data_IF_237861328541
#
_entry.id   IF_237861328541
#
_cell.length_a   1.000
_cell.length_b   1.000
_cell.length_c   1.000
_cell.angle_alpha   90.00
_cell.angle_beta   90.00
_cell.angle_gamma   90.00
#
_symmetry.space_group_name_H-M   'P 1'
#
loop_
_entity.id
_entity.type
_entity.pdbx_description
1 polymer ?
#
# COMPACT_ATOMS: atom_id res chain seq x y z
N UNK A 1 11.26 -17.21 8.15
CA UNK A 1 11.37 -15.53 7.97
C UNK A 1 10.34 -15.46 8.73
N UNK A 2 10.06 -13.94 9.54
CA UNK A 2 9.25 -13.28 10.40
C UNK A 2 8.44 -12.27 9.43
N UNK A 3 7.32 -11.96 8.94
CA UNK A 3 6.76 -10.60 8.53
C UNK A 3 5.64 -10.34 9.32
N UNK A 4 5.47 -8.94 9.20
CA UNK A 4 4.48 -8.09 9.87
C UNK A 4 3.39 -7.75 8.70
N UNK A 5 2.25 -7.64 8.89
CA UNK A 5 1.04 -7.54 7.98
C UNK A 5 0.12 -6.18 8.56
N UNK A 6 0.09 -5.54 7.55
CA UNK A 6 -0.89 -4.55 7.84
C UNK A 6 -1.63 -4.77 6.49
N UNK A 7 -2.70 -3.40 6.67
CA UNK A 7 -3.85 -2.75 5.46
C UNK A 7 -4.64 -1.55 5.78
N UNK A 8 -4.83 -0.72 5.31
CA UNK A 8 -5.71 0.15 5.40
C UNK A 8 -7.53 -0.35 5.10
N UNK A 9 -7.93 -1.38 4.18
CA UNK A 9 -9.21 -1.48 4.35
C UNK A 9 -9.45 -2.52 5.81
N UNK A 10 -8.94 -3.03 6.52
CA UNK A 10 -9.62 -3.44 7.94
C UNK A 10 -8.80 -4.69 8.07
N UNK A 11 -8.85 -5.31 9.62
CA UNK A 11 -8.59 -6.17 9.53
C UNK A 11 -9.42 -7.75 9.28
N UNK A 12 -10.38 -7.49 8.46
CA UNK A 12 -11.44 -8.39 8.32
C UNK A 12 -11.80 -8.60 6.78
N UNK A 13 -10.95 -7.30 5.71
CA UNK A 13 -10.58 -7.25 4.24
C UNK A 13 -10.23 -8.58 3.56
N UNK A 14 -11.14 -8.84 2.37
CA UNK A 14 -10.49 -10.47 1.78
C UNK A 14 -8.95 -9.98 1.02
N UNK A 15 -8.83 -8.83 0.97
CA UNK A 15 -7.13 -8.61 0.76
C UNK A 15 -6.10 -8.91 1.59
N UNK A 16 -6.59 -8.71 2.77
CA UNK A 16 -6.06 -9.15 4.09
C UNK A 16 -5.84 -10.44 4.01
N UNK A 17 -6.55 -11.20 4.06
CA UNK A 17 -6.83 -12.82 3.49
C UNK A 17 -5.69 -13.17 2.25
N UNK A 18 -5.67 -12.27 1.19
CA UNK A 18 -4.76 -12.88 0.15
C UNK A 18 -3.02 -12.68 0.40
N UNK A 19 -2.97 -11.53 1.33
CA UNK A 19 -1.60 -10.58 1.73
C UNK A 19 -1.45 -11.91 2.54
N UNK A 20 -2.23 -12.53 3.59
CA UNK A 20 -1.66 -13.11 4.45
C UNK A 20 -1.46 -14.76 3.68
N UNK A 21 -2.12 -15.25 2.85
CA UNK A 21 -1.50 -15.99 1.81
C UNK A 21 -0.53 -16.04 0.96
N UNK A 22 0.03 -14.92 1.00
CA UNK A 22 1.29 -14.83 0.47
C UNK A 22 2.39 -14.65 1.38
N UNK A 23 2.15 -14.07 2.19
CA UNK A 23 2.90 -14.02 3.41
C UNK A 23 3.50 -15.64 4.19
N UNK A 24 2.32 -15.93 4.11
CA UNK A 24 2.39 -17.80 4.17
C UNK A 24 3.60 -18.39 3.53
N UNK A 25 3.71 -18.20 2.54
CA UNK A 25 3.75 -18.53 1.16
C UNK A 25 5.65 -18.23 1.33
N UNK A 26 6.05 -17.09 1.25
CA UNK A 26 7.41 -16.08 2.04
C UNK A 26 7.84 -16.90 3.15
N UNK A 27 7.01 -17.14 4.08
CA UNK A 27 7.56 -16.93 5.05
C UNK A 27 8.41 -18.44 5.48
N UNK A 28 7.53 -19.28 4.48
CA UNK A 28 7.95 -20.76 4.67
C UNK A 28 7.36 -21.31 6.21
N UNK A 29 7.42 -22.91 5.76
CA UNK A 29 7.24 -23.95 7.40
C UNK A 29 7.45 -23.35 8.51
N UNK A 30 9.01 -23.06 8.53
CA UNK A 30 8.99 -22.26 9.69
C UNK A 30 9.18 -20.77 10.33
N UNK A 31 8.22 -19.89 9.25
CA UNK A 31 8.17 -18.58 9.26
C UNK A 31 7.06 -18.49 10.61
N UNK A 32 7.15 -17.03 10.62
CA UNK A 32 6.08 -16.36 11.76
C UNK A 32 5.49 -14.95 10.81
N UNK A 33 4.14 -15.03 10.58
CA UNK A 33 3.46 -13.55 10.26
C UNK A 33 2.58 -13.62 11.22
N UNK A 34 2.71 -12.42 11.37
CA UNK A 34 2.29 -11.68 12.35
C UNK A 34 1.28 -10.38 11.84
N UNK A 35 -0.06 -10.37 12.19
CA UNK A 35 -1.20 -9.08 11.58
C UNK A 35 -1.50 -8.08 12.56
N UNK A 36 -1.14 -7.35 12.53
CA UNK A 36 -1.64 -5.96 12.80
C UNK A 36 -2.43 -5.02 12.34
N UNK A 37 -3.51 -5.37 12.21
CA UNK A 37 -4.55 -3.97 11.08
C UNK A 37 -5.16 -3.53 11.66
N UNK A 38 -6.00 -2.43 10.99
CA UNK A 38 -7.21 -1.31 11.18
C UNK A 38 -8.43 -2.43 11.71
N UNK A 39 -9.02 -1.58 12.62
CA UNK A 39 -10.28 -2.27 13.25
C UNK A 39 -11.18 -2.26 12.24
N UNK A 40 -11.42 -1.30 11.52
CA UNK A 40 -12.40 -0.28 10.58
C UNK A 40 -11.36 0.17 9.60
N UNK A 41 -12.16 0.36 8.42
CA UNK A 41 -11.60 0.77 7.45
C UNK A 41 -10.77 2.08 7.66
N UNK A 42 -9.80 2.24 6.96
CA UNK A 42 -9.19 3.61 6.74
C UNK A 42 -8.26 4.17 5.46
N UNK A 43 -9.67 4.27 4.84
CA UNK A 43 -9.00 4.14 3.41
C UNK A 43 -8.90 6.37 3.25
N UNK A 44 -8.24 6.62 2.50
CA UNK A 44 -7.85 8.10 2.27
C UNK A 44 -6.74 8.65 3.27
N UNK A 45 -6.14 7.71 4.51
CA UNK A 45 -5.73 8.69 5.47
C UNK A 45 -3.81 8.44 5.56
N UNK A 46 -3.51 8.59 3.76
CA UNK A 46 -2.39 8.67 4.09
C UNK A 46 -0.90 7.99 5.12
N UNK A 47 -0.24 8.67 5.19
CA UNK A 47 0.80 8.11 6.45
C UNK A 47 0.15 9.30 7.48
N UNK A 48 -0.65 8.45 7.64
CA UNK A 48 -1.14 9.59 9.40
C UNK A 48 -1.15 9.06 10.77
N UNK A 49 -0.33 9.56 11.42
CA UNK A 49 -0.12 8.85 12.86
C UNK A 49 -1.35 9.29 13.91
N UNK A 50 -1.86 8.64 14.49
CA UNK A 50 -2.59 9.06 15.96
C UNK A 50 -1.86 9.58 17.36
N UNK A 51 -1.13 10.80 17.16
CA UNK A 51 -0.15 11.63 17.61
C UNK A 51 -1.00 12.12 18.85
N UNK A 52 -2.16 12.77 18.43
CA UNK A 52 -3.23 13.62 20.02
C UNK A 52 -3.93 12.16 20.91
N UNK A 53 -4.07 11.49 20.48
CA UNK A 53 -5.23 10.50 21.13
C UNK A 53 -4.73 8.74 21.40
N UNK A 54 -5.03 8.35 22.19
CA UNK A 54 -4.24 6.82 22.70
C UNK A 54 -5.76 6.12 21.51
N UNK A 55 -5.27 4.88 20.97
CA UNK A 55 -6.21 4.13 20.08
C UNK A 55 -5.88 2.49 20.70
N UNK A 56 -7.48 2.02 20.44
CA UNK A 56 -7.65 0.54 21.48
C UNK A 56 -6.75 -0.47 20.57
N UNK A 57 -6.19 -1.47 21.05
CA UNK A 57 -6.11 -2.42 20.57
C UNK A 57 -6.46 -3.74 20.78
N UNK A 58 -7.15 -4.65 19.99
CA UNK A 58 -7.63 -6.52 20.50
C UNK A 58 -6.72 -6.93 20.19
N UNK A 59 -6.51 -8.47 20.95
CA UNK A 59 -6.05 -9.32 20.76
C UNK A 59 -7.42 -9.93 19.63
N UNK A 60 -7.24 -10.31 18.26
CA UNK A 60 -8.22 -11.17 17.87
C UNK A 60 -7.58 -12.82 17.74
N UNK A 61 -6.66 -13.22 17.65
CA UNK A 61 -5.42 -14.47 17.84
C UNK A 61 -4.31 -14.56 18.07
N UNK A 62 -3.71 -15.75 17.87
CA UNK A 62 -2.37 -15.82 18.52
C UNK A 62 -1.40 -14.88 17.97
N UNK A 63 -1.58 -14.06 16.22
CA UNK A 63 -0.55 -13.72 15.69
C UNK A 63 -1.54 -12.35 14.98
N UNK A 64 -2.53 -12.33 15.70
CA UNK A 64 -3.27 -11.22 14.71
C UNK A 64 -4.06 -10.49 15.80
N UNK A 65 -3.86 -9.19 15.65
CA UNK A 65 -4.44 -7.87 16.15
C UNK A 65 -5.15 -6.90 15.70
N UNK A 66 -6.55 -6.27 16.08
CA UNK A 66 -7.13 -4.96 15.40
C UNK A 66 -6.89 -3.86 16.28
N UNK A 67 -6.29 -3.04 16.00
CA UNK A 67 -6.61 -1.37 15.96
C UNK A 67 -7.07 -0.50 15.45
N UNK A 68 -7.48 0.40 16.69
CA UNK A 68 -8.18 1.47 16.36
C UNK A 68 -7.82 2.46 15.29
N UNK A 69 -6.53 2.39 14.53
CA UNK A 69 -5.60 3.18 14.52
C UNK A 69 -5.28 3.58 13.31
N UNK A 70 -4.13 4.14 12.36
CA UNK A 70 -4.06 3.80 11.11
C UNK A 70 -2.91 2.91 10.53
N UNK A 71 -3.07 2.22 8.79
CA UNK A 71 -1.77 1.62 8.74
C UNK A 71 -0.42 1.63 9.61
N UNK A 72 -0.23 2.86 9.50
CA UNK A 72 1.15 3.49 10.29
C UNK A 72 1.42 3.02 11.59
N UNK A 73 -0.24 3.75 12.21
CA UNK A 73 -0.28 3.38 13.88
C UNK A 73 0.10 1.62 14.14
N UNK A 74 -0.48 0.85 12.67
CA UNK A 74 -0.51 -0.74 12.90
C UNK A 74 1.05 -1.23 13.01
N UNK A 75 1.33 -0.73 12.16
CA UNK A 75 3.33 -1.18 11.94
C UNK A 75 3.55 -0.87 13.16
N UNK A 76 3.75 0.43 13.87
CA UNK A 76 4.56 1.05 14.79
C UNK A 76 4.18 0.20 16.20
N UNK A 77 2.39 -0.24 16.50
CA UNK A 77 1.82 -1.50 17.42
C UNK A 77 2.46 -2.25 17.68
N UNK A 78 2.90 -3.00 16.21
CA UNK A 78 3.46 -4.35 15.41
C UNK A 78 5.25 -4.10 15.86
N UNK A 79 5.60 -3.23 15.80
CA UNK A 79 7.13 -3.51 16.09
C UNK A 79 7.23 -3.65 17.30
N UNK A 80 6.58 -2.24 18.30
CA UNK A 80 7.02 -2.09 19.24
C UNK A 80 6.21 -2.39 20.82
N UNK A 81 4.91 -2.99 20.63
CA UNK A 81 4.34 -3.90 21.50
C UNK A 81 3.77 -5.41 21.25
N UNK A 82 3.43 -5.87 20.01
CA UNK A 82 3.27 -6.95 19.46
C UNK A 82 4.50 -7.89 19.23
N UNK A 83 5.75 -7.35 18.58
CA UNK A 83 6.84 -8.38 18.56
C UNK A 83 7.82 -8.56 19.88
N UNK A 84 7.45 -7.30 20.56
CA UNK A 84 8.15 -7.21 21.62
C UNK A 84 9.96 -7.59 21.48
N UNK A 85 10.44 -6.96 20.60
CA UNK A 85 11.80 -6.60 20.40
C UNK A 85 12.20 -7.68 18.95
N UNK A 86 11.19 -8.21 19.15
CA UNK A 86 12.13 -9.48 18.36
C UNK A 86 11.65 -9.12 16.46
N UNK A 87 12.27 -7.79 15.96
CA UNK A 87 12.31 -7.69 14.62
C UNK A 87 11.92 -8.07 13.55
N UNK A 88 10.76 -7.70 12.80
CA UNK A 88 10.37 -8.83 11.30
C UNK A 88 11.81 -8.37 10.23
N UNK A 89 11.67 -9.60 9.63
CA UNK A 89 12.34 -9.54 8.40
C UNK A 89 11.64 -8.56 7.18
N UNK A 90 11.01 -8.59 7.18
CA UNK A 90 9.81 -7.63 6.03
C UNK A 90 8.63 -6.87 6.60
N UNK A 91 8.11 -6.12 6.39
CA UNK A 91 6.32 -5.41 5.91
C UNK A 91 5.96 -5.59 4.91
N UNK A 92 5.01 -6.04 4.84
CA UNK A 92 3.41 -5.95 4.18
C UNK A 92 2.37 -5.26 4.35
N UNK A 93 2.27 -4.11 3.35
CA UNK A 93 0.39 -3.39 3.57
C UNK A 93 -0.05 -4.04 2.64
N UNK A 94 -1.32 -4.53 2.67
CA UNK A 94 -2.20 -4.79 1.47
C UNK A 94 -3.21 -5.55 1.79
N UNK A 95 -3.43 -6.85 1.07
CA UNK A 95 -3.62 -6.20 -0.63
C UNK A 95 -4.86 -5.28 -0.63
N UNK A 96 -4.36 -4.30 -1.17
CA UNK A 96 -5.57 -3.04 -0.95
C UNK A 96 -6.74 -2.98 -2.33
N UNK A 97 -7.69 -2.81 -1.74
CA UNK A 97 -9.10 -3.19 -2.59
C UNK A 97 -9.06 -1.65 -3.74
N UNK A 98 -8.35 -1.87 -5.05
CA UNK A 98 -7.84 -0.64 -5.58
C UNK A 98 -6.57 -0.39 -5.68
N UNK A 99 -5.96 0.69 -7.03
CA UNK A 99 -5.17 1.05 -7.43
C UNK A 99 -4.50 2.12 -6.24
N UNK A 100 -2.94 2.12 -6.48
CA UNK A 100 -2.11 3.23 -5.26
C UNK A 100 -1.29 3.79 -6.55
N UNK A 101 -1.64 4.18 -7.58
CA UNK A 101 -0.60 4.28 -8.99
C UNK A 101 -0.97 5.79 -8.99
N UNK A 102 -0.03 6.44 -9.47
CA UNK A 102 0.18 7.64 -9.88
C UNK A 102 -0.01 8.97 -8.53
N UNK A 103 -1.22 9.28 -8.76
CA UNK A 103 -1.33 10.31 -7.76
C UNK A 103 -2.07 9.96 -6.47
N UNK A 104 -2.83 8.41 -6.87
CA UNK A 104 -3.26 8.00 -5.34
C UNK A 104 -2.02 7.31 -4.49
N UNK A 105 -1.13 7.92 -4.97
CA UNK A 105 0.01 7.01 -3.78
C UNK A 105 -0.03 7.95 -3.07
N UNK A 106 -0.48 9.53 -2.58
CA UNK A 106 -0.82 10.86 -2.20
C UNK A 106 -1.32 10.55 -0.67
N UNK A 107 -2.48 9.61 -0.83
CA UNK A 107 -3.63 9.39 -0.22
C UNK A 107 -3.52 8.02 0.34
N UNK A 108 -2.68 6.93 0.08
CA UNK A 108 -3.00 5.66 0.15
C UNK A 108 -2.49 5.86 1.29
N UNK A 109 -3.31 4.87 2.78
CA UNK A 109 -2.80 4.09 3.90
C UNK A 109 -2.07 3.12 3.44
N UNK A 110 -2.53 2.26 2.38
CA UNK A 110 -1.94 1.43 2.25
C UNK A 110 0.05 1.34 1.90
N UNK A 111 0.23 2.68 1.09
CA UNK A 111 1.58 3.18 1.24
C UNK A 111 1.92 3.70 2.42
N UNK A 112 1.10 4.12 3.46
CA UNK A 112 1.50 4.59 4.39
C UNK A 112 1.87 3.56 5.52
N UNK A 113 1.39 2.48 5.66
CA UNK A 113 1.93 1.29 5.96
C UNK A 113 3.61 0.54 5.99
N UNK A 114 3.66 0.91 4.54
CA UNK A 114 5.07 0.36 3.89
C UNK A 114 5.87 1.11 4.08
N UNK A 115 5.39 2.90 3.95
CA UNK A 115 6.28 3.78 4.27
C UNK A 115 7.19 3.98 5.76
N UNK A 116 5.88 3.94 6.80
CA UNK A 116 6.18 3.56 8.10
C UNK A 116 6.91 2.09 8.04
N UNK A 117 7.25 1.01 8.13
CA UNK A 117 8.21 0.05 7.84
C UNK A 117 9.45 0.21 7.63
N UNK A 118 9.35 1.25 5.98
CA UNK A 118 10.75 1.95 5.79
C UNK A 118 11.51 3.19 6.47
N UNK A 119 10.51 3.88 7.26
CA UNK A 119 11.26 4.59 7.94
C UNK A 119 11.86 4.04 9.42
N UNK A 120 10.87 3.11 9.68
CA UNK A 120 11.52 2.32 10.93
C UNK A 120 12.56 1.35 10.69
N UNK A 121 13.33 1.18 9.44
CA UNK A 121 14.23 0.69 8.91
C UNK A 121 14.05 -0.37 8.35
N UNK A 122 13.20 -1.12 7.89
CA UNK A 122 13.22 -2.66 7.23
C UNK A 122 12.14 -2.75 5.93
N UNK A 123 12.48 -3.61 5.57
CA UNK A 123 12.36 -3.70 4.03
C UNK A 123 10.50 -3.57 4.09
N UNK A 124 10.09 -3.03 3.16
CA UNK A 124 8.41 -3.02 3.35
C UNK A 124 8.24 -2.78 1.85
N UNK A 125 6.90 -3.05 1.57
CA UNK A 125 6.45 -3.59 0.45
C UNK A 125 4.86 -3.04 0.13
N UNK A 126 4.28 -2.04 -0.56
CA UNK A 126 2.97 -2.15 -0.51
C UNK A 126 2.66 -2.90 -1.32
N UNK A 127 0.86 -3.54 -1.22
CA UNK A 127 0.90 -4.11 -2.47
C UNK A 127 -0.84 -3.76 -2.44
N UNK A 128 -1.28 -3.64 -4.25
CA UNK A 128 -2.80 -3.05 -4.18
C UNK A 128 -3.23 -4.08 -5.62
N UNK A 129 -4.28 -4.30 -5.46
CA UNK A 129 -5.00 -4.87 -6.64
C UNK A 129 -6.15 -4.05 -7.61
N UNK A 130 -5.61 -3.73 -8.85
CA UNK A 130 -6.38 -2.60 -9.22
C UNK A 130 -7.59 -3.61 -9.61
N UNK A 131 -9.09 -2.64 -9.38
CA UNK A 131 -10.46 -3.19 -9.81
C UNK A 131 -10.87 -2.62 -10.72
N UNK A 132 -10.62 -3.14 -11.98
CA UNK A 132 -11.57 -2.86 -13.65
C UNK A 132 -12.49 -3.84 -13.51
N UNK A 133 -13.11 -3.22 -15.21
CA UNK A 133 -14.14 -4.02 -16.21
C UNK A 133 -13.94 -5.30 -16.14
N UNK A 134 -12.38 -5.42 -16.13
CA UNK A 134 -12.03 -7.35 -16.47
C UNK A 134 -12.19 -7.95 -15.26
N UNK A 135 -11.89 -7.66 -14.01
CA UNK A 135 -11.87 -8.55 -13.09
C UNK A 135 -12.56 -8.61 -11.78
N UNK A 136 -13.31 -7.09 -11.85
CA UNK A 136 -14.10 -6.82 -10.65
C UNK A 136 -15.23 -8.11 -10.45
N UNK A 137 -15.71 -8.25 -11.73
CA UNK A 137 -16.60 -9.41 -11.37
C UNK A 137 -16.46 -10.97 -11.41
N UNK A 138 -15.43 -11.00 -11.36
CA UNK A 138 -14.79 -12.52 -10.89
C UNK A 138 -15.26 -12.91 -8.99
N UNK A 139 -15.32 -14.13 -9.72
CA UNK A 139 -14.82 -14.60 -8.28
C UNK A 139 -14.21 -14.51 -7.02
N UNK A 140 -13.05 -14.32 -7.15
CA UNK A 140 -11.92 -13.69 -6.80
C UNK A 140 -11.16 -12.20 -7.42
N UNK A 141 -11.83 -11.44 -7.19
CA UNK A 141 -10.97 -10.24 -7.47
C UNK A 141 -9.29 -9.87 -7.44
N UNK A 142 -9.27 -10.50 -6.61
CA UNK A 142 -7.82 -10.83 -5.88
C UNK A 142 -6.61 -11.67 -6.44
N UNK A 143 -7.39 -12.37 -7.50
CA UNK A 143 -6.53 -13.98 -8.08
C UNK A 143 -5.37 -12.88 -8.76
N UNK A 144 -5.27 -12.18 -8.91
CA UNK A 144 -3.65 -11.40 -9.95
C UNK A 144 -2.75 -11.55 -8.96
N UNK A 145 -3.24 -10.87 -7.74
CA UNK A 145 -2.09 -10.92 -6.36
C UNK A 145 -2.37 -11.90 -6.14
N UNK A 146 -3.02 -12.70 -5.40
CA UNK A 146 -2.70 -14.05 -4.90
C UNK A 146 -2.14 -14.77 -5.73
N UNK A 147 -2.19 -15.27 -7.17
CA UNK A 147 -1.15 -15.95 -7.97
C UNK A 147 0.17 -15.29 -8.29
N UNK A 148 0.73 -14.03 -8.32
CA UNK A 148 1.80 -13.73 -9.00
C UNK A 148 2.63 -12.90 -7.55
N UNK A 149 1.64 -12.44 -5.94
CA UNK A 149 2.07 -11.79 -5.29
C UNK A 149 3.26 -12.24 -4.88
N UNK A 150 3.73 -13.57 -4.39
CA UNK A 150 4.45 -14.21 -3.59
C UNK A 150 5.95 -14.26 -4.30
N UNK A 151 5.83 -14.50 -5.75
CA UNK A 151 6.87 -14.28 -6.71
C UNK A 151 7.46 -12.67 -6.74
N UNK A 152 6.45 -12.37 -7.03
CA UNK A 152 6.85 -10.39 -7.50
C UNK A 152 7.47 -9.92 -6.05
N UNK A 153 6.96 -10.34 -5.21
CA UNK A 153 7.44 -10.00 -3.62
C UNK A 153 8.95 -10.68 -3.54
N UNK A 154 9.14 -11.93 -4.04
CA UNK A 154 10.57 -12.53 -4.15
C UNK A 154 11.79 -11.81 -4.82
N UNK A 155 10.92 -11.60 -6.35
CA UNK A 155 11.88 -10.73 -7.23
C UNK A 155 12.40 -9.56 -6.65
N UNK A 156 11.39 -8.63 -5.88
CA UNK A 156 12.39 -7.02 -5.46
C UNK A 156 13.14 -7.48 -4.34
N UNK A 157 12.83 -8.25 -3.71
CA UNK A 157 13.48 -9.05 -2.59
C UNK A 157 14.95 -9.34 -3.06
N UNK A 158 15.11 -10.47 -4.03
CA UNK A 158 16.35 -11.02 -4.54
C UNK A 158 16.64 -9.72 -5.32
N UNK A 159 16.09 -8.72 -5.74
CA UNK A 159 17.10 -7.56 -6.39
C UNK A 159 17.76 -7.00 -5.51
N UNK A 160 17.89 -7.11 -4.70
CA UNK A 160 18.97 -6.38 -3.12
C UNK A 160 18.88 -4.70 -3.50
N UNK A 161 17.77 -4.00 -4.18
CA UNK A 161 18.02 -2.87 -3.83
C UNK A 161 17.92 -1.82 -2.84
N UNK A 162 17.74 -2.91 -1.36
CA UNK A 162 17.50 -2.18 -0.10
C UNK A 162 18.82 -1.35 -0.10
N UNK A 163 18.85 0.25 0.14
CA UNK A 163 20.11 0.88 0.39
C UNK A 163 19.77 1.31 1.96
N UNK A 164 20.75 1.35 2.68
CA UNK A 164 21.37 2.51 4.10
C UNK A 164 20.93 3.76 3.81
N UNK A 165 20.24 4.46 3.02
CA UNK A 165 20.20 5.74 3.08
C UNK A 165 18.88 5.84 4.30
N UNK A 166 19.23 7.31 4.90
CA UNK A 166 18.08 7.93 5.96
C UNK A 166 16.46 7.72 5.82
N UNK A 167 15.96 8.03 4.35
CA UNK A 167 14.94 7.51 4.24
C UNK A 167 15.23 5.78 3.41
N UNK A 168 14.85 5.49 3.90
CA UNK A 168 14.75 3.43 3.01
C UNK A 168 13.72 3.30 2.22
N UNK A 169 14.06 2.77 1.28
CA UNK A 169 13.06 2.61 -0.18
C UNK A 169 12.47 1.54 0.81
N UNK A 170 11.11 1.91 -0.11
CA UNK A 170 9.83 1.07 0.05
C UNK A 170 9.14 0.82 -1.56
N UNK A 171 8.61 -0.46 -1.55
CA UNK A 171 7.87 -0.37 -3.06
C UNK A 171 6.82 -0.35 -2.87
N UNK A 172 6.14 -0.09 -3.88
CA UNK A 172 4.75 0.51 -4.39
C UNK A 172 4.58 -0.82 -5.78
N UNK A 173 3.73 -1.74 -5.30
CA UNK A 173 3.34 -2.74 -6.38
C UNK A 173 1.74 -2.62 -6.60
N UNK A 174 1.60 -2.40 -7.62
CA UNK A 174 0.26 -2.85 -8.60
C UNK A 174 -0.22 -3.90 -9.38
N UNK A 175 -0.84 -4.23 -9.39
CA UNK A 175 -1.89 -5.42 -9.77
C UNK A 175 -2.61 -5.38 -10.64
N UNK A 176 -2.42 -5.89 -12.24
CA UNK A 176 -3.70 -5.19 -13.30
C UNK A 176 -4.73 -5.39 -12.59
N UNK A 177 -5.59 -4.72 -13.69
CA UNK A 177 -7.26 -5.02 -13.72
C UNK A 177 -7.30 -6.18 -14.98
N UNK A 178 -6.76 -7.17 -14.40
CA UNK A 178 -6.99 -8.16 -15.61
C UNK A 178 -6.79 -10.06 -14.94
N UNK A 179 -7.64 -10.67 -15.26
CA UNK A 179 -7.51 -12.29 -14.91
C UNK A 179 -5.88 -12.84 -14.77
N UNK A 180 -5.76 -13.31 -13.46
CA UNK A 180 -4.35 -13.99 -13.14
C UNK A 180 -3.47 -14.26 -14.38
N UNK A 181 -4.40 -14.98 -15.21
CA UNK A 181 -3.86 -15.61 -16.85
C UNK A 181 -3.44 -15.17 -17.65
N UNK A 182 -3.89 -13.52 -17.83
CA UNK A 182 -3.71 -12.47 -18.45
C UNK A 182 -2.46 -11.84 -17.95
N UNK A 183 -2.14 -11.88 -16.94
CA UNK A 183 -0.84 -10.81 -16.51
C UNK A 183 0.35 -11.06 -17.15
N UNK A 184 0.92 -9.92 -17.72
CA UNK A 184 2.03 -10.37 -19.20
C UNK A 184 3.05 -10.23 -18.51
N UNK A 185 3.35 -9.98 -17.07
CA UNK A 185 5.01 -10.13 -15.74
C UNK A 185 4.88 -8.67 -15.27
N UNK A 186 5.97 -8.60 -14.61
CA UNK A 186 6.49 -7.76 -13.82
C UNK A 186 7.02 -6.46 -14.31
N UNK A 187 7.31 -5.17 -14.49
CA UNK A 187 8.16 -4.30 -14.96
C UNK A 187 8.41 -3.31 -13.63
N UNK A 188 9.29 -2.79 -13.85
CA UNK A 188 9.45 -1.26 -12.90
C UNK A 188 8.96 0.02 -13.73
N UNK A 189 8.82 0.58 -13.04
CA UNK A 189 8.02 1.50 -13.37
C UNK A 189 8.14 2.94 -12.51
N UNK A 190 8.13 4.14 -13.29
CA UNK A 190 8.20 5.28 -12.41
C UNK A 190 6.59 5.77 -11.39
N UNK A 191 6.97 6.83 -10.73
CA UNK A 191 5.40 7.57 -10.41
C UNK A 191 4.47 8.37 -11.79
N UNK A 192 3.36 7.48 -12.25
CA UNK A 192 2.42 8.54 -12.79
C UNK A 192 1.91 9.60 -12.56
N UNK A 193 0.89 10.06 -13.37
CA UNK A 193 0.36 11.16 -12.88
C UNK A 193 -1.26 11.33 -14.16
N UNK A 194 -2.49 11.18 -13.73
CA UNK A 194 -3.26 11.34 -14.62
C UNK A 194 -3.78 12.67 -14.59
N UNK A 195 -3.64 13.03 -16.46
CA UNK A 195 -3.42 14.46 -16.27
C UNK A 195 -5.71 14.59 -16.28
N UNK A 196 -6.36 15.34 -16.35
CA UNK A 196 -7.87 15.84 -16.63
C UNK A 196 -9.01 15.13 -15.49
N UNK A 197 -8.43 14.31 -14.51
CA UNK A 197 -8.74 13.36 -13.53
C UNK A 197 -8.40 14.12 -12.15
N UNK A 198 -9.26 14.43 -11.22
CA UNK A 198 -8.96 14.89 -9.86
C UNK A 198 -10.28 14.32 -8.97
N UNK A 199 -9.94 14.43 -7.52
CA UNK A 199 -10.51 13.99 -6.56
C UNK A 199 -11.62 15.59 -6.06
N UNK A 200 -13.19 15.24 -6.19
CA UNK A 200 -13.98 15.89 -6.73
C UNK A 200 -14.63 15.81 -5.22
N UNK A 201 -16.23 16.70 -5.08
CA UNK A 201 -16.79 16.97 -3.86
C UNK A 201 -18.16 17.24 -4.25
N UNK A 202 -19.20 15.73 -3.45
CA UNK A 202 -20.64 16.17 -4.25
C UNK A 202 -21.38 16.27 -2.94
N UNK A 203 -21.90 17.07 -3.09
CA UNK A 203 -22.85 17.22 -1.86
C UNK A 203 -24.39 16.81 -2.04
N UNK A 204 -25.03 16.39 -0.50
CA UNK A 204 -26.08 15.27 -0.17
C UNK A 204 -26.94 16.02 0.79
N UNK A 205 -27.90 16.14 0.46
CA UNK A 205 -28.69 16.87 1.69
C UNK A 205 -29.51 15.56 2.65
N UNK A 206 -29.41 15.64 3.79
CA UNK A 206 -30.04 14.85 4.85
C UNK A 206 -31.39 15.40 4.58
N UNK A 207 -32.37 14.73 5.11
CA UNK A 207 -33.87 14.99 5.64
C UNK A 207 -34.25 16.41 6.55
N UNK A 208 -33.01 15.98 7.72
CA UNK A 208 -33.23 17.23 8.29
C UNK A 208 -32.61 18.94 7.72
N UNK A 209 -32.21 18.68 6.15
CA UNK A 209 -30.99 20.48 5.31
C UNK A 209 -29.92 19.89 5.60
N UNK A 210 -29.14 19.61 6.65
CA UNK A 210 -27.58 19.45 6.79
C UNK A 210 -27.40 18.71 5.29
N UNK A 211 -25.94 19.77 5.08
CA UNK A 211 -25.25 19.18 4.10
C UNK A 211 -24.24 18.29 4.07
N UNK A 212 -24.01 17.15 3.84
CA UNK A 212 -22.83 15.96 4.07
C UNK A 212 -22.39 16.25 2.28
N UNK A 213 -20.83 15.92 2.72
CA UNK A 213 -19.99 15.79 1.23
C UNK A 213 -19.25 14.51 1.32
N UNK A 214 -19.57 14.33 0.04
CA UNK A 214 -18.49 13.32 -0.49
C UNK A 214 -17.50 13.24 -1.33
N UNK A 215 -16.34 12.55 -1.00
CA UNK A 215 -15.47 12.90 -1.47
C UNK A 215 -15.44 11.73 -2.49
N UNK A 216 -15.44 11.97 -3.87
CA UNK A 216 -15.35 11.21 -5.41
C UNK A 216 -13.74 11.31 -5.65
N UNK A 217 -13.16 10.20 -5.69
CA UNK A 217 -12.43 10.02 -6.63
C UNK A 217 -12.54 10.13 -7.93
N UNK A 218 -11.44 10.45 -8.74
CA UNK A 218 -11.25 10.78 -10.20
C UNK A 218 -11.30 9.69 -10.89
N UNK A 219 -11.31 9.68 -12.31
CA UNK A 219 -11.63 8.41 -13.42
C UNK A 219 -10.22 7.78 -13.10
N UNK A 220 -10.35 5.95 -12.84
CA UNK A 220 -8.91 5.41 -12.80
C UNK A 220 -8.15 4.60 -13.93
N UNK A 221 -8.90 4.08 -15.36
CA UNK A 221 -8.68 4.54 -16.25
C UNK A 221 -8.52 5.09 -17.41
N UNK A 222 -7.77 6.04 -16.92
CA UNK A 222 -7.46 7.11 -17.88
C UNK A 222 -5.55 7.15 -17.99
N UNK A 223 -5.10 6.75 -19.31
CA UNK A 223 -3.26 6.27 -18.64
C UNK A 223 -2.71 7.23 -18.28
N UNK A 224 -1.78 7.72 -18.35
CA UNK A 224 -0.46 8.38 -17.88
C UNK A 224 0.54 8.43 -18.99
N UNK A 225 1.59 9.49 -18.93
CA UNK A 225 2.78 9.19 -19.14
C UNK A 225 3.27 7.94 -19.85
N UNK A 226 3.95 7.44 -21.20
CA UNK A 226 4.46 5.76 -20.84
C UNK A 226 5.50 5.13 -19.58
N UNK A 227 5.80 4.21 -19.35
CA UNK A 227 6.43 3.97 -18.53
C UNK A 227 6.26 4.07 -17.19
N UNK A 228 5.22 4.54 -16.79
CA UNK A 228 4.43 4.91 -15.76
C UNK A 228 4.42 3.75 -14.86
N UNK A 229 3.81 3.57 -13.82
CA UNK A 229 3.17 3.17 -13.09
C UNK A 229 1.65 2.68 -13.48
N UNK A 230 0.86 3.89 -13.57
CA UNK A 230 -0.14 3.71 -14.02
C UNK A 230 -0.23 3.37 -15.87
N UNK A 231 0.23 3.36 -16.46
CA UNK A 231 0.35 3.14 -17.97
C UNK A 231 0.72 1.11 -18.48
N UNK A 232 2.07 1.25 -17.23
CA UNK A 232 2.07 -0.46 -17.31
C UNK A 232 1.29 -0.91 -16.75
N UNK A 233 -0.15 -0.63 -15.43
CA UNK A 233 -0.52 -1.65 -14.92
C UNK A 233 -2.16 -1.74 -15.98
N UNK A 234 -2.22 -0.47 -16.82
CA UNK A 234 -3.51 -0.86 -17.82
C UNK A 234 -3.13 -1.08 -18.66
N UNK A 235 -1.53 -1.54 -19.51
CA UNK A 235 -0.95 -2.41 -19.95
C UNK A 235 -1.26 -3.63 -19.75
N UNK A 236 -1.26 -4.43 -18.69
CA UNK A 236 -1.69 -5.90 -18.15
C UNK A 236 -0.14 -5.87 -17.07
N UNK A 237 0.52 -5.93 -17.29
CA UNK A 237 1.55 -5.91 -16.30
C UNK A 237 1.55 -5.49 -14.92
N UNK A 238 2.06 -6.17 -13.74
CA UNK A 238 1.93 -5.88 -12.04
C UNK A 238 3.50 -4.90 -12.30
N UNK A 239 3.14 -3.29 -11.56
CA UNK A 239 3.80 -2.21 -11.69
C UNK A 239 4.43 -2.09 -10.37
N UNK A 240 5.95 -1.83 -10.62
CA UNK A 240 6.44 -2.04 -9.26
C UNK A 240 7.51 -0.34 -9.27
N UNK A 241 7.06 0.01 -8.60
CA UNK A 241 7.80 1.67 -8.34
C UNK A 241 8.40 1.55 -6.56
N UNK A 242 9.83 2.32 -6.94
CA UNK A 242 10.88 2.42 -5.72
C UNK A 242 10.48 3.57 -5.31
N UNK A 243 10.31 3.66 -3.83
CA UNK A 243 9.53 4.99 -3.30
C UNK A 243 10.15 4.88 -1.78
N UNK A 244 10.79 6.55 -1.98
CA UNK A 244 11.31 6.84 -0.47
C UNK A 244 10.00 7.85 0.08
N UNK A 245 10.30 8.23 1.45
CA UNK A 245 9.81 9.34 2.11
C UNK A 245 9.84 10.74 1.74
N UNK A 246 11.61 10.74 1.23
CA UNK A 246 12.26 11.98 0.99
C UNK A 246 11.02 12.70 -0.10
N UNK A 247 10.66 13.90 0.33
CA UNK A 247 9.66 14.67 -0.44
C UNK A 247 10.78 16.27 -1.38
N UNK A 248 11.68 16.08 -0.84
CA UNK A 248 12.70 17.04 -1.63
C UNK A 248 12.92 17.04 -3.00
N UNK A 249 12.16 18.09 -3.55
CA UNK A 249 12.85 18.68 -5.18
C UNK A 249 14.44 18.30 -5.20
N UNK A 250 15.42 17.17 -5.02
CA UNK A 250 16.78 17.73 -5.53
C UNK A 250 17.07 18.20 -6.90
N UNK A 251 16.55 18.11 -7.73
CA UNK A 251 16.59 18.60 -8.95
C UNK A 251 16.59 20.00 -8.93
N UNK A 252 15.87 20.92 -8.26
CA UNK A 252 15.94 22.03 -8.42
C UNK A 252 16.13 22.84 -6.79
N UNK A 253 16.64 22.12 -5.83
CA UNK A 253 17.55 22.72 -4.79
C UNK A 253 18.80 23.16 -4.86
N UNK A 254 19.17 23.20 -5.51
CA UNK A 254 20.85 24.07 -6.13
C UNK A 254 20.76 25.29 -6.78
N UNK A 255 19.05 25.54 -7.80
CA UNK A 255 18.97 26.28 -7.87
C UNK A 255 17.86 27.26 -6.94
N UNK A 256 17.54 26.66 -6.26
CA UNK A 256 16.47 27.42 -5.02
C UNK A 256 17.82 28.22 -3.91
N UNK A 257 19.14 27.13 -3.77
CA UNK A 257 20.13 27.77 -3.03
C UNK A 257 20.27 28.89 -3.24
N UNK A 258 20.65 29.01 -5.04
CA UNK A 258 21.15 30.12 -5.62
C UNK A 258 20.33 31.64 -5.86
N UNK A 259 18.94 31.29 -5.71
CA UNK A 259 18.39 32.20 -5.84
C UNK A 259 17.31 32.61 -4.30
N UNK A 260 17.73 32.20 -3.33
CA UNK A 260 17.33 32.38 -2.18
C UNK A 260 18.41 32.80 -1.24
N UNK A 261 20.01 32.87 -1.35
CA UNK A 261 21.07 33.32 -0.86
C UNK A 261 21.38 32.34 0.25
#
# INVERSE_FOLDING_TARGET
>A
MRILLTNDDGINAPGLKTLEAIAQDLAGPDGEVWIVAPAFEQSGVAHKISYTHPFLMSQMGERRFAAEGSPADCVLAGLYQVLDGKRPNLVLSGVNRGNNSGENTLYSGTLGGAMEGALQGLPAIALSQFYGPANRDLDDPFEAAATHGADTVRKILAAGLNDDADYRLFWNVNFPPVPAAKVKGLRSAAQGFRKGTSFGVEPHASPSGRTFLWIRGGQQDLPSAPDTDVSVNLDGYISATPMRADLTCHATLERAATALG
#
